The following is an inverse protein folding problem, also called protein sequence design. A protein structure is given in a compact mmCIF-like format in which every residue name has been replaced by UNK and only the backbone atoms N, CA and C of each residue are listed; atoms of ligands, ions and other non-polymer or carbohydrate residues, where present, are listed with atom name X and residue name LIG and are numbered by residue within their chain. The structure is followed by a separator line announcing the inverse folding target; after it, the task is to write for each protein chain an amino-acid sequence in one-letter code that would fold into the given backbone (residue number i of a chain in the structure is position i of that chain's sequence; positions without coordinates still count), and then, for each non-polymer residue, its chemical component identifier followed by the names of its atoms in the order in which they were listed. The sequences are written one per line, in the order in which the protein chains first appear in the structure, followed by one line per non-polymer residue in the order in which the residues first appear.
data_IF_142975714821
#
_entry.id   IF_142975714821
#
_cell.length_a   1.000
_cell.length_b   1.000
_cell.length_c   1.000
_cell.angle_alpha   90.00
_cell.angle_beta   90.00
_cell.angle_gamma   90.00
#
_symmetry.space_group_name_H-M   'P 1'
#
loop_
_entity.id
_entity.type
_entity.pdbx_description
1 polymer ?
#
# COMPACT_ATOMS: atom_id res chain seq x y z
N UNK A 1 0.71 -25.42 6.92
CA UNK A 1 2.60 -25.95 7.07
C UNK A 1 3.23 -24.79 8.24
N UNK A 2 4.15 -25.81 9.05
CA UNK A 2 4.09 -24.98 10.56
C UNK A 2 5.36 -24.71 10.11
N UNK A 3 5.24 -23.48 11.04
CA UNK A 3 6.05 -22.15 11.40
C UNK A 3 7.25 -23.11 12.16
N UNK A 4 8.57 -22.69 11.28
CA UNK A 4 9.58 -23.39 11.75
C UNK A 4 10.76 -21.90 12.74
N UNK A 5 11.40 -22.06 13.89
CA UNK A 5 12.69 -20.86 14.32
C UNK A 5 13.60 -20.87 13.46
N UNK A 6 13.08 -19.39 12.95
CA UNK A 6 14.40 -18.54 12.60
C UNK A 6 15.29 -17.84 13.07
N UNK A 7 16.29 -17.54 13.52
CA UNK A 7 17.13 -16.61 13.95
C UNK A 7 17.67 -15.88 12.86
N UNK A 8 17.32 -14.52 13.19
CA UNK A 8 17.97 -13.19 12.99
C UNK A 8 18.70 -12.59 13.47
N UNK A 9 19.77 -11.52 13.02
CA UNK A 9 20.06 -10.77 13.78
C UNK A 9 20.03 -9.89 12.65
N UNK A 10 19.28 -8.35 14.30
CA UNK A 10 18.68 -6.93 13.89
C UNK A 10 19.77 -6.33 14.54
N UNK A 11 20.83 -5.38 14.39
CA UNK A 11 21.24 -3.53 14.82
C UNK A 11 22.47 -4.62 15.70
N UNK A 12 22.87 -6.02 15.45
CA UNK A 12 24.01 -6.95 16.69
C UNK A 12 23.02 -7.38 17.26
N UNK A 13 21.77 -7.41 17.49
CA UNK A 13 21.13 -8.30 18.19
C UNK A 13 20.42 -9.88 17.73
N UNK A 14 20.48 -10.82 17.98
CA UNK A 14 20.35 -11.95 17.97
C UNK A 14 18.38 -12.41 18.47
N UNK A 15 17.68 -12.43 17.43
CA UNK A 15 16.55 -12.74 18.01
C UNK A 15 15.90 -13.95 17.19
N UNK A 16 14.87 -15.08 17.83
CA UNK A 16 14.48 -15.75 17.03
C UNK A 16 13.01 -15.81 17.07
N UNK A 17 12.29 -15.49 15.49
CA UNK A 17 11.29 -15.83 15.14
C UNK A 17 10.19 -16.69 14.49
N UNK A 18 9.57 -17.34 14.75
CA UNK A 18 8.69 -18.28 13.90
C UNK A 18 7.94 -18.27 12.77
N UNK A 19 8.90 -18.59 11.90
CA UNK A 19 8.32 -17.95 10.63
C UNK A 19 8.15 -19.39 8.99
N UNK A 20 6.90 -18.99 8.25
CA UNK A 20 6.42 -19.98 7.75
C UNK A 20 8.07 -20.28 6.76
N UNK A 21 8.11 -21.26 6.04
CA UNK A 21 9.25 -21.25 5.11
C UNK A 21 9.04 -20.48 4.10
N UNK A 22 7.85 -20.62 3.45
CA UNK A 22 7.51 -19.52 2.17
C UNK A 22 7.76 -18.18 2.63
N UNK A 23 7.58 -17.13 3.65
CA UNK A 23 7.88 -16.29 4.61
C UNK A 23 9.10 -16.00 4.38
N UNK A 24 10.23 -16.84 4.44
CA UNK A 24 11.63 -16.53 5.54
C UNK A 24 12.67 -15.74 4.19
N UNK A 25 12.12 -15.32 2.46
CA UNK A 25 13.10 -14.24 2.54
C UNK A 25 12.07 -13.28 2.46
N UNK A 26 11.01 -12.90 2.66
CA UNK A 26 10.27 -11.74 3.09
C UNK A 26 10.73 -11.41 4.75
N UNK A 27 10.94 -11.73 5.57
CA UNK A 27 11.28 -11.84 6.81
C UNK A 27 12.82 -11.18 6.94
N UNK A 28 13.65 -11.73 5.79
CA UNK A 28 15.12 -11.81 6.01
C UNK A 28 15.20 -9.79 5.20
N UNK A 29 14.19 -9.83 4.55
CA UNK A 29 14.36 -8.56 3.64
C UNK A 29 13.64 -7.46 4.50
N UNK A 30 12.70 -7.91 5.71
CA UNK A 30 12.43 -6.96 6.75
C UNK A 30 12.98 -6.58 7.31
N UNK A 31 14.13 -7.85 7.92
CA UNK A 31 15.45 -7.85 9.07
C UNK A 31 16.18 -6.56 8.54
N UNK A 32 16.69 -6.41 7.04
CA UNK A 32 17.97 -6.02 6.26
C UNK A 32 16.87 -4.43 6.26
N UNK A 33 15.66 -4.14 5.85
CA UNK A 33 15.20 -3.20 5.57
C UNK A 33 15.37 -2.26 7.15
N UNK A 34 14.85 -3.06 8.47
CA UNK A 34 15.31 -2.61 9.77
C UNK A 34 16.49 -2.02 10.27
N UNK A 35 17.34 -3.04 9.87
CA UNK A 35 18.83 -2.82 9.97
C UNK A 35 19.29 -1.13 9.27
N UNK A 36 18.97 -1.38 8.28
CA UNK A 36 19.10 0.18 7.54
C UNK A 36 18.41 1.23 7.56
N UNK A 37 17.69 1.46 8.33
CA UNK A 37 16.64 2.28 9.28
C UNK A 37 17.18 2.83 10.00
N UNK A 38 17.52 1.93 11.20
CA UNK A 38 18.22 1.90 12.65
C UNK A 38 19.69 2.57 12.06
N UNK A 39 20.58 1.97 11.14
CA UNK A 39 21.61 2.66 10.73
C UNK A 39 21.74 4.18 10.52
N UNK A 40 20.48 4.49 9.43
CA UNK A 40 20.40 6.16 8.93
C UNK A 40 19.73 6.51 10.23
N UNK A 41 19.11 6.64 11.11
CA UNK A 41 18.79 6.63 12.26
C UNK A 41 19.66 7.28 13.41
N UNK A 42 20.49 6.39 13.53
CA UNK A 42 21.73 6.41 14.27
C UNK A 42 22.89 7.22 13.88
N UNK A 43 23.02 8.14 12.13
CA UNK A 43 23.72 9.07 11.97
C UNK A 43 22.76 9.88 12.22
N UNK A 44 21.64 10.47 11.79
CA UNK A 44 21.07 11.51 11.61
C UNK A 44 20.75 11.97 12.89
N UNK A 45 20.11 11.46 13.78
CA UNK A 45 19.74 12.01 15.45
C UNK A 45 20.60 11.76 16.53
N UNK A 46 22.23 11.26 16.03
CA UNK A 46 23.23 10.91 16.94
C UNK A 46 22.35 10.25 18.35
N UNK A 47 21.31 9.68 18.38
CA UNK A 47 20.86 8.60 19.48
C UNK A 47 21.93 7.47 19.54
N UNK A 48 22.41 7.26 20.60
CA UNK A 48 23.59 6.13 20.58
C UNK A 48 22.51 4.71 21.35
N UNK A 49 21.64 5.27 21.98
CA UNK A 49 20.92 3.78 22.18
C UNK A 49 19.91 3.14 21.88
N UNK A 50 20.39 1.95 21.45
CA UNK A 50 19.63 0.89 20.38
C UNK A 50 18.07 0.56 20.43
N UNK A 51 17.71 0.45 22.14
CA UNK A 51 16.30 0.56 21.95
C UNK A 51 15.50 1.70 21.69
N UNK A 52 16.35 2.83 22.12
CA UNK A 52 15.26 4.32 21.79
C UNK A 52 15.36 4.19 20.09
N UNK A 53 16.70 3.91 19.85
CA UNK A 53 16.48 4.02 17.95
C UNK A 53 15.34 3.02 17.58
N UNK A 54 15.53 1.84 17.65
CA UNK A 54 14.07 0.96 17.34
C UNK A 54 12.89 1.85 17.94
N UNK A 55 12.32 2.16 19.24
CA UNK A 55 10.77 2.83 19.21
C UNK A 55 11.15 3.77 17.89
N UNK A 56 11.80 5.07 17.81
CA UNK A 56 12.03 5.78 16.78
C UNK A 56 11.50 4.93 15.15
N UNK A 57 12.34 3.84 15.06
CA UNK A 57 12.28 3.12 13.59
C UNK A 57 10.54 2.68 13.23
N UNK A 58 10.26 1.91 14.98
CA UNK A 58 9.32 1.22 14.67
C UNK A 58 7.46 2.53 14.74
N UNK A 59 8.13 3.83 15.34
CA UNK A 59 6.96 4.47 15.04
C UNK A 59 7.01 5.81 13.49
N UNK A 60 8.13 5.31 12.99
CA UNK A 60 8.29 5.85 11.81
C UNK A 60 7.39 5.02 10.58
N UNK A 61 7.74 3.74 10.73
CA UNK A 61 6.91 2.27 10.22
C UNK A 61 5.85 2.80 10.28
N UNK A 62 5.21 2.64 11.54
CA UNK A 62 3.84 2.30 11.93
C UNK A 62 3.45 4.04 11.34
N UNK A 63 3.86 4.66 10.92
CA UNK A 63 3.44 6.58 10.16
C UNK A 63 3.38 6.12 8.93
N UNK A 64 4.50 5.74 7.80
CA UNK A 64 4.75 5.07 6.73
C UNK A 64 3.03 4.33 6.49
N UNK A 65 3.06 3.21 7.03
CA UNK A 65 2.08 2.58 7.07
C UNK A 65 0.57 3.02 6.75
N UNK A 66 0.35 4.18 7.82
CA UNK A 66 -0.45 4.67 7.98
C UNK A 66 -0.85 5.69 6.79
N UNK A 67 0.49 6.57 6.07
CA UNK A 67 0.14 7.08 5.22
C UNK A 67 -0.14 6.41 4.13
N UNK A 68 0.33 5.27 3.53
CA UNK A 68 0.17 4.79 2.91
C UNK A 68 -1.49 3.91 2.19
N UNK A 69 -1.88 3.57 3.27
CA UNK A 69 -3.08 3.35 3.92
C UNK A 69 -3.91 4.60 3.55
N UNK A 70 -4.15 5.60 3.91
CA UNK A 70 -4.29 6.84 3.41
C UNK A 70 -4.39 6.75 1.85
N UNK A 71 -3.13 7.09 1.30
CA UNK A 71 -2.98 7.19 -0.37
C UNK A 71 -3.56 5.87 -0.81
N UNK A 72 -4.31 4.70 -0.53
CA UNK A 72 -4.65 3.62 -1.04
C UNK A 72 -5.95 4.25 -1.04
N UNK A 73 -6.35 4.19 -0.02
CA UNK A 73 -7.95 5.00 -0.32
C UNK A 73 -8.43 5.78 -0.68
N UNK A 74 -7.19 7.10 -0.98
CA UNK A 74 -7.94 8.00 -1.80
C UNK A 74 -8.03 7.96 -3.12
N UNK A 75 -6.75 7.06 -3.74
CA UNK A 75 -6.71 6.61 -5.21
C UNK A 75 -7.89 5.49 -5.03
N UNK A 76 -8.31 5.00 -4.39
CA UNK A 76 -9.67 4.09 -4.69
C UNK A 76 -10.84 5.02 -5.14
N UNK A 77 -10.98 5.96 -4.09
CA UNK A 77 -12.03 6.60 -3.62
C UNK A 77 -12.10 7.59 -5.33
N UNK A 78 -11.26 8.13 -5.77
CA UNK A 78 -10.63 8.87 -6.80
C UNK A 78 -11.17 7.85 -8.33
N UNK A 79 -10.70 6.59 -8.16
CA UNK A 79 -10.97 6.02 -9.29
C UNK A 79 -12.42 5.66 -9.08
N UNK A 80 -13.16 5.53 -7.90
CA UNK A 80 -14.34 4.96 -8.35
C UNK A 80 -15.23 6.32 -8.88
N UNK A 81 -14.75 7.62 -8.00
CA UNK A 81 -15.44 8.70 -8.82
C UNK A 81 -15.18 8.89 -10.28
N UNK A 82 -14.45 8.42 -11.14
CA UNK A 82 -13.66 8.27 -12.32
C UNK A 82 -14.92 7.53 -12.95
N UNK A 83 -14.90 6.66 -12.33
CA UNK A 83 -15.69 4.99 -13.27
C UNK A 83 -17.26 5.96 -13.21
N UNK A 84 -17.87 6.21 -11.89
CA UNK A 84 -19.16 7.00 -11.92
C UNK A 84 -18.81 8.29 -13.10
N UNK A 85 -18.40 8.99 -13.31
CA UNK A 85 -18.27 10.17 -14.20
C UNK A 85 -18.30 9.03 -15.69
N UNK A 86 -17.41 8.12 -15.86
CA UNK A 86 -17.43 7.75 -17.57
C UNK A 86 -18.65 6.78 -17.63
N UNK A 87 -19.46 5.94 -16.53
CA UNK A 87 -20.71 5.29 -16.50
C UNK A 87 -21.62 6.46 -16.78
N UNK A 88 -21.49 7.58 -16.74
CA UNK A 88 -22.73 8.51 -16.53
C UNK A 88 -22.39 8.95 -18.20
N UNK A 89 -21.40 9.61 -18.38
CA UNK A 89 -20.92 9.96 -20.15
C UNK A 89 -21.64 9.08 -20.98
N UNK A 90 -21.68 7.93 -20.48
CA UNK A 90 -21.89 6.98 -21.78
C UNK A 90 -23.42 6.45 -21.52
N UNK A 91 -23.87 7.30 -20.09
CA UNK A 91 -25.83 7.25 -20.69
C UNK A 91 -25.88 7.74 -21.26
N UNK A 92 -25.75 9.41 -21.17
CA UNK A 92 -25.66 10.46 -21.83
C UNK A 92 -25.64 10.06 -23.41
N UNK A 93 -24.88 9.90 -24.10
CA UNK A 93 -24.13 9.72 -25.26
C UNK A 93 -25.21 8.77 -25.49
N UNK A 94 -25.86 7.42 -25.29
CA UNK A 94 -26.72 6.67 -25.66
C UNK A 94 -28.06 7.12 -25.66
N UNK A 95 -28.50 7.67 -24.72
CA UNK A 95 -30.17 8.56 -24.61
C UNK A 95 -30.10 9.59 -25.16
N UNK A 96 -28.94 10.12 -25.95
CA UNK A 96 -29.03 11.29 -27.49
C UNK A 96 -28.64 10.64 -28.39
N UNK A 97 -28.27 9.53 -29.02
CA UNK A 97 -28.08 8.49 -29.85
C UNK A 97 -29.78 7.78 -30.05
N UNK A 98 -30.05 7.47 -28.95
CA UNK A 98 -31.60 6.80 -28.75
C UNK A 98 -32.51 8.39 -29.52
N UNK A 99 -32.90 9.27 -29.06
CA UNK A 99 -33.16 10.69 -28.97
C UNK A 99 -33.06 11.17 -30.74
N UNK A 100 -31.69 10.58 -31.11
CA UNK A 100 -31.50 11.47 -32.15
C UNK A 100 -32.38 9.82 -33.87
N UNK A 101 -32.32 8.71 -33.49
CA UNK A 101 -32.57 7.39 -34.22
C UNK A 101 -34.23 7.61 -34.38
N UNK A 102 -35.00 8.13 -32.77
CA UNK A 102 -36.64 8.22 -33.09
C UNK A 102 -36.77 9.61 -33.91
N UNK A 103 -36.15 10.53 -34.08
CA UNK A 103 -36.70 11.90 -34.97
C UNK A 103 -36.29 11.52 -36.06
N UNK A 104 -35.82 10.30 -37.01
CA UNK A 104 -35.38 9.87 -37.82
C UNK A 104 -36.37 9.02 -38.77
N UNK A 105 -37.26 8.41 -37.89
CA UNK A 105 -38.60 7.24 -37.69
C UNK A 105 -39.40 7.95 -39.40
N UNK A 106 -39.65 7.10 -40.54
CA UNK A 106 -40.13 7.52 -41.27
C UNK A 106 -41.40 8.28 -41.89
N UNK A 107 -41.34 9.35 -42.23
CA UNK A 107 -42.90 10.09 -42.20
C UNK A 107 -43.05 9.35 -43.01
N UNK A 108 -44.31 8.35 -43.57
CA UNK A 108 -44.92 7.45 -44.25
C UNK A 108 -45.79 8.25 -44.25
N UNK A 109 -46.03 9.15 -45.95
CA UNK A 109 -47.34 9.32 -46.33
C UNK A 109 -48.28 8.13 -47.13
#
# INVERSE_FOLDING_TARGET
MSAQPVDIQIFGRSLRVNCPPEQQDALNQAAEDLNQRLQDLKVRTRVTNTEQLVFIAALNVCHELAQERGKTRDYAANMEQRIRMLQQTIEQALLEQGRITERQGPQFE
#
